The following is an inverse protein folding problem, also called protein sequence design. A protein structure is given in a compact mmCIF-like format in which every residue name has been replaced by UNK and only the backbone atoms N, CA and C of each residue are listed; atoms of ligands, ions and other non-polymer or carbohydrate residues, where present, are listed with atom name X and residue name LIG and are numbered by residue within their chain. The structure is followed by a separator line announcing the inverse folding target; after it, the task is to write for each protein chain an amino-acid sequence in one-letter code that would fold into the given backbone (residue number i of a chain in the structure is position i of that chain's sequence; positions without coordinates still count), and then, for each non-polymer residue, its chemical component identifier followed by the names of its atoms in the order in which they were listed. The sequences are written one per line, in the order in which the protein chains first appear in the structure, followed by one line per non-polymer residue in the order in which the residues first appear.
data_IF_061742082292
#
_entry.id   IF_061742082292
#
_cell.length_a   1.000
_cell.length_b   1.000
_cell.length_c   1.000
_cell.angle_alpha   90.00
_cell.angle_beta   90.00
_cell.angle_gamma   90.00
#
_symmetry.space_group_name_H-M   'P 1'
#
loop_
_entity.id
_entity.type
_entity.pdbx_description
1 polymer ?
#
# COMPACT_ATOMS: atom_id res chain seq x y z
N UNK A 1 9.50 10.99 18.86
CA UNK A 1 8.33 10.06 19.08
C UNK A 1 6.89 11.01 19.21
N UNK A 2 7.68 11.38 20.80
CA UNK A 2 6.28 12.28 21.49
C UNK A 2 5.72 13.64 20.46
N UNK A 3 6.72 14.31 20.31
CA UNK A 3 6.23 15.49 19.70
C UNK A 3 5.10 15.42 18.13
N UNK A 4 5.70 14.30 17.02
CA UNK A 4 5.23 13.85 16.02
C UNK A 4 3.93 13.73 16.35
N UNK A 5 3.57 12.42 17.31
CA UNK A 5 2.15 12.01 17.93
C UNK A 5 1.47 13.48 18.06
N UNK A 6 1.80 14.08 19.27
CA UNK A 6 1.30 15.32 19.46
C UNK A 6 0.27 16.09 17.96
N UNK A 7 1.27 16.22 17.00
CA UNK A 7 0.78 17.35 15.68
C UNK A 7 0.02 15.82 15.41
N UNK A 8 0.46 14.62 14.50
CA UNK A 8 -0.67 13.90 14.64
C UNK A 8 -2.10 13.76 15.55
N UNK A 9 -2.17 13.80 16.89
CA UNK A 9 -3.69 13.80 17.35
C UNK A 9 -4.01 15.14 17.37
N UNK A 10 -3.88 16.17 16.67
CA UNK A 10 -4.00 16.83 16.57
C UNK A 10 -4.63 17.51 15.17
N UNK A 11 -3.83 17.27 13.99
CA UNK A 11 -4.55 17.01 12.20
C UNK A 11 -6.00 16.16 12.71
N UNK A 12 -5.66 14.81 13.14
CA UNK A 12 -6.49 13.87 13.57
C UNK A 12 -8.44 14.41 14.31
N UNK A 13 -7.90 15.05 15.27
CA UNK A 13 -9.07 16.01 15.93
C UNK A 13 -9.28 17.10 14.63
N UNK A 14 -9.02 18.05 14.03
CA UNK A 14 -8.99 18.58 13.42
C UNK A 14 -10.05 18.57 12.26
N UNK A 15 -9.94 16.85 11.74
CA UNK A 15 -10.68 16.22 10.49
C UNK A 15 -11.69 15.24 11.48
N UNK A 16 -12.18 15.43 12.57
CA UNK A 16 -12.86 14.59 13.31
C UNK A 16 -14.58 14.95 12.74
N UNK A 17 -14.44 16.35 12.65
CA UNK A 17 -16.16 16.61 12.33
C UNK A 17 -16.51 16.02 10.81
N UNK A 18 -15.08 16.44 9.76
CA UNK A 18 -15.19 15.80 8.21
C UNK A 18 -15.84 14.01 8.38
N UNK A 19 -14.72 13.34 9.25
CA UNK A 19 -14.51 12.13 9.51
C UNK A 19 -16.42 11.25 10.03
N UNK A 20 -16.81 12.07 10.47
CA UNK A 20 -17.92 11.63 11.33
C UNK A 20 -18.97 11.91 11.11
N UNK A 21 -18.83 12.59 9.46
CA UNK A 21 -19.67 12.82 8.05
C UNK A 21 -19.68 11.46 7.46
N UNK A 22 -18.67 10.76 7.18
CA UNK A 22 -18.45 9.61 6.34
C UNK A 22 -19.84 8.56 6.60
N UNK A 23 -20.58 7.20 5.76
CA UNK A 23 -21.26 6.36 6.38
C UNK A 23 -20.66 5.69 7.43
N UNK A 24 -21.96 5.75 8.50
CA UNK A 24 -21.76 5.08 9.75
C UNK A 24 -20.87 3.31 9.77
N UNK A 25 -21.19 2.97 8.24
CA UNK A 25 -20.93 1.68 7.93
C UNK A 25 -19.50 1.31 7.76
N UNK A 26 -18.69 2.22 7.97
CA UNK A 26 -17.26 2.18 8.11
C UNK A 26 -16.97 2.21 8.95
N UNK A 27 -16.09 1.20 10.03
CA UNK A 27 -15.79 0.87 10.94
C UNK A 27 -14.48 1.79 11.24
N UNK A 28 -14.52 2.94 12.20
CA UNK A 28 -13.45 4.54 12.24
C UNK A 28 -12.37 3.58 12.73
N UNK A 29 -12.21 2.48 13.63
CA UNK A 29 -11.29 1.68 14.49
C UNK A 29 -12.25 0.53 14.72
N UNK A 30 -11.71 -0.74 14.02
CA UNK A 30 -12.06 -1.82 14.96
C UNK A 30 -10.35 -1.83 15.98
N UNK A 31 -10.36 -1.51 16.94
CA UNK A 31 -9.11 -1.98 17.52
C UNK A 31 -9.09 -2.63 17.72
N UNK A 32 -9.40 -3.64 17.63
CA UNK A 32 -9.10 -5.41 17.37
C UNK A 32 -8.30 -5.53 15.97
N UNK A 33 -8.64 -4.73 15.16
CA UNK A 33 -7.59 -5.18 13.92
C UNK A 33 -6.35 -4.04 13.60
N UNK A 34 -6.14 -3.30 15.07
CA UNK A 34 -5.37 -2.71 14.74
C UNK A 34 -3.70 -3.42 15.19
N UNK A 35 -2.94 -3.53 14.34
CA UNK A 35 -1.50 -4.20 15.16
C UNK A 35 -1.10 -3.67 16.46
N UNK A 36 -0.10 -4.39 17.49
CA UNK A 36 -0.35 -3.71 18.80
C UNK A 36 1.10 -2.27 18.79
N UNK A 37 1.41 -2.21 17.34
CA UNK A 37 1.98 -1.13 17.29
C UNK A 37 1.30 -0.36 16.46
N UNK A 38 0.98 1.15 16.73
CA UNK A 38 0.58 2.38 15.96
C UNK A 38 1.73 3.18 15.40
N UNK A 39 2.66 3.52 14.24
CA UNK A 39 3.18 4.20 14.29
C UNK A 39 2.49 5.35 13.17
N UNK A 40 2.28 6.63 14.27
CA UNK A 40 1.37 7.57 13.30
C UNK A 40 2.32 8.56 12.35
N UNK A 41 1.94 8.95 10.91
CA UNK A 41 2.92 10.08 10.55
C UNK A 41 1.67 11.11 10.21
N UNK A 42 2.47 12.61 10.13
CA UNK A 42 1.90 13.29 9.61
C UNK A 42 1.58 13.81 8.35
N UNK A 43 1.95 13.39 7.06
CA UNK A 43 1.94 13.29 5.76
C UNK A 43 0.78 13.01 5.63
N UNK A 44 -0.65 13.25 5.20
CA UNK A 44 -1.50 12.68 5.16
C UNK A 44 -2.96 13.69 4.48
N UNK A 45 -3.65 13.52 3.58
CA UNK A 45 -4.96 13.83 3.32
C UNK A 45 -5.85 12.71 2.97
N UNK A 46 -7.57 13.35 3.21
CA UNK A 46 -8.57 12.53 3.13
C UNK A 46 -8.71 11.79 2.08
N UNK A 47 -9.42 10.88 2.06
CA UNK A 47 -9.91 10.08 0.59
C UNK A 47 -10.37 8.71 1.11
N UNK A 48 -10.73 7.96 -0.32
CA UNK A 48 -11.30 6.37 -0.42
C UNK A 48 -10.68 5.86 -1.39
N UNK A 49 -10.19 4.71 -0.28
CA UNK A 49 -9.56 3.31 -1.19
C UNK A 49 -10.63 2.83 -1.92
N UNK A 50 -9.75 2.63 -3.42
CA UNK A 50 -10.20 1.84 -4.13
C UNK A 50 -8.87 1.01 -4.77
N UNK A 51 -8.13 1.34 -4.48
CA UNK A 51 -6.54 0.36 -4.88
C UNK A 51 -5.69 -0.10 -3.76
N UNK A 52 -4.89 -0.88 -3.77
CA UNK A 52 -3.79 -1.67 -3.00
C UNK A 52 -2.80 -1.49 -3.99
N UNK A 53 -1.57 -0.64 -3.53
CA UNK A 53 -0.30 -0.06 -4.04
C UNK A 53 0.90 -1.10 -3.30
N UNK A 54 1.60 -2.09 -3.69
CA UNK A 54 2.54 -3.10 -3.26
C UNK A 54 3.80 -2.13 -3.30
N UNK A 55 4.53 -1.81 -2.29
CA UNK A 55 5.73 -1.81 -2.46
C UNK A 55 6.86 -2.49 -1.62
N UNK A 56 8.47 -2.37 -2.24
CA UNK A 56 9.30 -2.63 -1.07
C UNK A 56 9.82 -1.20 -0.39
N UNK A 57 10.52 -1.38 0.17
CA UNK A 57 11.06 -0.45 0.81
C UNK A 57 12.34 0.11 0.79
N UNK A 58 13.22 -0.77 -0.06
CA UNK A 58 14.50 -0.03 -0.62
C UNK A 58 15.71 0.01 0.87
N UNK A 59 15.28 -0.23 1.96
CA UNK A 59 16.10 -0.10 3.23
C UNK A 59 16.57 -1.20 3.58
N UNK A 60 17.38 -0.61 4.60
CA UNK A 60 17.84 -1.97 5.23
C UNK A 60 17.32 -2.54 6.31
N UNK A 61 16.33 -1.79 6.97
CA UNK A 61 15.80 -2.47 8.39
C UNK A 61 14.45 -1.79 7.94
N UNK A 62 13.16 -2.64 8.58
CA UNK A 62 12.10 -2.55 9.35
C UNK A 62 12.09 -0.40 9.55
N UNK A 63 12.79 -0.93 10.94
CA UNK A 63 13.20 0.57 11.79
C UNK A 63 13.19 1.89 11.06
N UNK A 64 14.12 1.21 10.27
CA UNK A 64 15.01 2.51 9.33
C UNK A 64 13.28 3.12 8.50
N UNK A 65 12.92 2.01 8.42
CA UNK A 65 11.57 2.77 7.16
C UNK A 65 10.84 3.38 8.12
N UNK A 66 9.82 2.89 9.05
CA UNK A 66 9.61 3.19 10.06
C UNK A 66 9.80 4.52 10.53
N UNK A 67 11.27 5.15 10.87
CA UNK A 67 12.06 6.26 10.59
C UNK A 67 12.08 7.14 10.03
N UNK A 68 12.09 6.51 8.79
CA UNK A 68 11.80 7.73 7.31
C UNK A 68 10.04 8.40 7.50
N UNK A 69 9.23 7.31 7.37
CA UNK A 69 7.97 7.55 7.43
C UNK A 69 7.39 8.58 8.62
N UNK A 70 8.09 8.49 9.02
CA UNK A 70 7.55 9.51 10.57
C UNK A 70 7.95 10.87 10.81
N UNK A 71 9.31 11.45 9.41
CA UNK A 71 9.62 12.46 9.55
C UNK A 71 8.85 13.12 8.40
N UNK A 72 8.16 14.32 9.06
CA UNK A 72 8.23 15.39 8.06
C UNK A 72 8.85 16.02 6.67
N UNK A 73 10.16 15.67 7.19
CA UNK A 73 11.20 16.33 5.92
C UNK A 73 11.17 15.71 4.96
N UNK A 74 11.20 14.39 5.05
CA UNK A 74 11.12 12.81 3.84
C UNK A 74 9.99 12.80 3.01
N UNK A 75 8.78 13.96 2.90
CA UNK A 75 7.20 14.00 2.77
C UNK A 75 6.69 12.72 1.92
N UNK A 76 7.57 11.45 2.60
CA UNK A 76 6.37 10.02 2.26
C UNK A 76 5.82 9.33 3.80
N UNK A 77 4.97 8.48 2.69
CA UNK A 77 4.34 7.80 4.00
C UNK A 77 3.71 6.63 2.90
N UNK A 78 3.59 5.51 4.23
CA UNK A 78 2.59 4.68 3.89
C UNK A 78 1.37 4.43 4.84
N UNK A 79 0.44 3.53 4.61
CA UNK A 79 -0.85 2.95 5.12
C UNK A 79 -0.03 2.13 5.97
N UNK A 80 0.34 1.02 5.61
CA UNK A 80 1.16 -0.05 6.03
C UNK A 80 2.45 -0.33 5.99
N UNK A 81 3.33 -0.77 7.13
CA UNK A 81 4.68 -1.50 6.75
C UNK A 81 4.34 -2.99 7.48
N UNK A 82 5.04 -3.49 6.26
CA UNK A 82 5.19 -5.33 6.80
C UNK A 82 6.87 -5.49 7.39
N UNK A 83 7.14 -5.69 8.35
CA UNK A 83 8.77 -5.93 8.58
C UNK A 83 8.80 -7.40 7.85
N UNK A 84 10.01 -7.86 7.87
CA UNK A 84 10.52 -9.26 7.10
C UNK A 84 9.72 -10.31 8.17
N UNK A 85 10.18 -10.18 9.25
CA UNK A 85 9.11 -11.07 10.38
C UNK A 85 8.15 -11.30 10.81
N UNK A 86 7.14 -10.62 9.39
CA UNK A 86 5.63 -10.79 9.49
C UNK A 86 4.84 -9.23 10.32
N UNK A 87 5.91 -8.85 11.08
CA UNK A 87 5.11 -8.03 12.32
C UNK A 87 4.93 -6.67 11.23
N UNK A 88 3.19 -6.27 11.37
CA UNK A 88 2.47 -5.51 10.93
C UNK A 88 2.43 -4.20 11.57
N UNK A 89 3.22 -3.11 10.93
CA UNK A 89 3.14 -2.04 11.32
C UNK A 89 1.63 -0.98 10.49
N UNK A 90 0.15 -0.60 11.36
CA UNK A 90 -0.63 0.36 10.83
C UNK A 90 0.13 1.87 11.20
N UNK A 91 0.40 2.82 10.19
CA UNK A 91 0.57 3.97 10.36
C UNK A 91 0.13 4.74 10.24
N UNK A 92 -1.21 5.20 9.56
CA UNK A 92 -2.15 5.83 8.52
C UNK A 92 -3.27 5.38 8.82
N UNK A 93 -4.53 5.66 9.17
CA UNK A 93 -5.81 5.73 9.03
C UNK A 93 -5.98 5.37 7.31
N UNK A 94 -6.85 4.28 6.76
CA UNK A 94 -7.30 4.20 5.54
C UNK A 94 -7.63 5.34 4.81
N UNK A 95 -8.76 6.33 5.40
CA UNK A 95 -9.43 7.20 5.35
C UNK A 95 -8.30 8.61 5.01
N UNK A 96 -7.62 8.45 5.54
CA UNK A 96 -6.35 9.37 5.18
C UNK A 96 -5.52 9.06 3.60
N UNK A 97 -4.96 10.00 3.04
CA UNK A 97 -3.99 9.95 2.27
C UNK A 97 -2.53 9.75 2.34
N UNK A 98 -2.13 8.89 2.59
CA UNK A 98 -0.29 8.84 2.38
C UNK A 98 0.07 9.29 1.02
N UNK A 99 1.40 9.55 1.33
CA UNK A 99 2.15 9.89 -0.05
C UNK A 99 3.46 8.57 -0.48
N UNK A 100 2.40 7.78 -1.09
CA UNK A 100 3.75 6.76 -1.52
C UNK A 100 3.95 6.18 -3.14
N UNK A 101 2.63 6.66 -3.76
CA UNK A 101 2.64 6.32 -5.42
C UNK A 101 3.36 7.69 -6.10
N UNK A 102 3.31 8.87 -5.58
CA UNK A 102 4.05 10.00 -6.48
C UNK A 102 3.82 10.22 -7.58
N UNK A 103 4.65 10.82 -8.58
CA UNK A 103 3.64 11.03 -9.78
C UNK A 103 3.54 9.49 -10.36
N UNK A 104 2.41 8.93 -10.95
CA UNK A 104 1.80 7.85 -11.40
C UNK A 104 0.76 7.54 -12.10
N UNK A 105 0.41 7.08 -12.78
CA UNK A 105 -1.19 6.43 -13.92
C UNK A 105 -1.11 5.07 -13.71
N UNK A 106 -3.04 4.62 -13.38
CA UNK A 106 -3.08 3.55 -13.80
C UNK A 106 -4.47 3.63 -14.59
N UNK A 107 -5.01 3.29 -15.88
CA UNK A 107 -5.89 3.37 -16.83
C UNK A 107 -6.31 5.14 -17.03
N UNK A 108 -7.32 5.91 -16.43
CA UNK A 108 -7.03 7.28 -16.40
C UNK A 108 -7.53 8.01 -14.99
N UNK A 109 -7.05 7.16 -13.96
CA UNK A 109 -6.76 7.75 -12.82
C UNK A 109 -5.34 8.21 -12.96
N UNK A 110 -4.76 9.13 -12.56
CA UNK A 110 -3.62 9.88 -12.06
C UNK A 110 -2.97 9.91 -10.78
N UNK A 111 -4.26 10.46 -10.07
CA UNK A 111 -4.05 10.87 -8.81
C UNK A 111 -4.06 9.37 -7.51
N UNK A 112 -2.80 8.76 -7.80
CA UNK A 112 -3.61 7.12 -7.17
C UNK A 112 -2.83 7.96 -5.37
N UNK A 113 -2.39 8.44 -5.04
CA UNK A 113 -2.61 8.64 -3.01
C UNK A 113 -3.74 8.79 -2.69
N UNK A 114 -4.88 9.54 -3.83
CA UNK A 114 -6.19 9.68 -3.03
C UNK A 114 -7.11 8.54 -3.11
N UNK A 115 -6.87 7.30 -4.59
CA UNK A 115 -7.17 6.78 -3.99
C UNK A 115 -6.89 5.14 -3.71
N UNK A 116 -5.85 5.19 -3.05
CA UNK A 116 -5.12 3.92 -2.93
C UNK A 116 -4.99 3.56 -1.55
N UNK A 117 -4.32 2.26 -1.18
CA UNK A 117 -3.71 1.99 0.37
C UNK A 117 -2.24 1.84 -0.30
N UNK A 118 -1.36 2.41 0.41
CA UNK A 118 0.05 2.04 0.21
C UNK A 118 0.55 0.71 1.35
N UNK A 119 1.19 0.30 0.85
CA UNK A 119 1.73 -0.93 1.65
C UNK A 119 3.08 -1.51 1.42
N UNK A 120 4.15 -0.92 2.26
CA UNK A 120 5.45 -1.10 1.91
C UNK A 120 5.80 -2.51 2.74
N UNK A 121 6.55 -3.47 2.22
CA UNK A 121 7.22 -4.38 2.66
C UNK A 121 9.22 -4.20 3.02
N UNK A 122 9.09 -4.41 3.89
CA UNK A 122 10.74 -4.23 4.44
C UNK A 122 11.50 -5.50 3.49
N UNK A 123 12.13 -4.79 2.21
CA UNK A 123 13.22 -5.88 1.88
C UNK A 123 14.12 -4.78 0.84
N UNK A 124 15.11 -5.12 0.51
CA UNK A 124 15.97 -4.26 0.53
C UNK A 124 16.11 -4.30 -1.33
N UNK A 125 15.10 -4.95 -2.32
CA UNK A 125 15.12 -5.11 -3.20
C UNK A 125 16.21 -5.76 -4.19
N UNK A 126 16.65 -7.16 -2.83
CA UNK A 126 17.50 -8.01 -3.66
C UNK A 126 17.60 -9.13 -3.29
N UNK A 127 16.61 -9.26 -2.28
CA UNK A 127 16.59 -10.85 -1.59
C UNK A 127 15.14 -11.10 -1.89
N UNK A 128 14.57 -12.24 -1.60
CA UNK A 128 13.07 -12.97 -1.74
C UNK A 128 12.79 -12.45 -0.91
N UNK A 129 11.10 -12.09 -0.96
CA UNK A 129 10.54 -11.63 0.30
C UNK A 129 9.72 -13.12 1.47
N UNK A 130 10.21 -13.07 2.56
CA UNK A 130 9.79 -13.52 3.57
C UNK A 130 8.65 -14.31 3.73
N UNK A 131 8.38 -15.69 4.15
CA UNK A 131 7.05 -16.23 3.85
C UNK A 131 6.17 -16.08 5.30
N UNK A 132 6.56 -15.44 6.27
CA UNK A 132 5.95 -14.77 7.30
C UNK A 132 5.56 -13.71 6.99
N UNK A 133 6.20 -12.73 6.27
CA UNK A 133 6.07 -11.15 5.37
C UNK A 133 5.01 -11.54 4.72
N UNK A 134 4.95 -12.51 4.02
CA UNK A 134 4.02 -13.10 2.93
C UNK A 134 2.42 -13.41 3.18
N UNK A 135 2.60 -14.00 4.39
CA UNK A 135 1.59 -14.62 4.85
C UNK A 135 0.68 -13.10 5.77
N UNK A 136 1.32 -12.11 6.21
CA UNK A 136 0.64 -10.41 6.98
C UNK A 136 0.31 -10.22 5.77
N UNK A 137 1.22 -9.66 4.71
CA UNK A 137 0.54 -9.41 3.62
C UNK A 137 -0.78 -9.84 2.97
N UNK A 138 -0.90 -11.10 2.98
CA UNK A 138 -2.29 -12.25 2.56
C UNK A 138 -3.47 -11.88 3.31
N UNK A 139 -3.25 -11.96 4.88
CA UNK A 139 -3.93 -11.78 5.39
C UNK A 139 -4.45 -9.68 5.57
N UNK A 140 -3.89 -9.10 5.68
CA UNK A 140 -4.21 -7.80 5.26
C UNK A 140 -4.69 -7.32 3.98
N UNK A 141 -4.60 -8.32 2.70
CA UNK A 141 -5.28 -7.71 1.70
C UNK A 141 -6.51 -8.41 1.75
N UNK A 142 -6.69 -9.56 2.40
CA UNK A 142 -8.07 -9.74 2.50
C UNK A 142 -8.84 -9.20 3.33
N UNK A 143 -8.61 -8.68 4.34
CA UNK A 143 -9.02 -7.01 5.39
C UNK A 143 -9.81 -6.47 4.01
N UNK A 144 -8.80 -5.67 3.30
CA UNK A 144 -9.03 -4.73 3.03
C UNK A 144 -9.73 -4.79 1.51
N UNK A 145 -9.47 -5.82 0.59
CA UNK A 145 -10.48 -6.45 -0.13
C UNK A 145 -12.02 -6.46 0.03
N UNK A 146 -12.05 -6.86 1.03
CA UNK A 146 -13.86 -7.28 2.32
C UNK A 146 -14.27 -5.60 2.71
N UNK A 147 -13.40 -4.93 3.16
CA UNK A 147 -13.36 -3.71 3.95
C UNK A 147 -13.91 -2.87 3.34
N UNK A 148 -13.20 -2.60 2.01
CA UNK A 148 -13.35 -1.72 0.82
C UNK A 148 -14.31 -2.10 -0.48
N UNK A 149 -14.23 -3.38 -0.15
CA UNK A 149 -15.17 -3.84 -1.65
C UNK A 149 -13.80 -3.90 -2.74
N UNK A 150 -12.68 -3.60 -2.65
CA UNK A 150 -11.54 -3.24 -3.79
C UNK A 150 -11.34 -4.27 -4.88
N UNK A 151 -11.42 -3.97 -6.26
CA UNK A 151 -11.94 -4.89 -7.35
C UNK A 151 -10.31 -6.03 -7.27
N UNK A 152 -10.27 -7.16 -7.12
CA UNK A 152 -9.33 -8.08 -7.83
C UNK A 152 -8.21 -7.68 -8.85
N UNK A 153 -8.33 -6.57 -9.78
CA UNK A 153 -7.88 -6.11 -10.83
C UNK A 153 -6.88 -4.81 -10.48
N UNK A 154 -7.29 -4.00 -9.03
CA UNK A 154 -6.93 -3.16 -8.08
C UNK A 154 -6.01 -3.02 -7.02
N UNK A 155 -5.22 -4.42 -7.15
CA UNK A 155 -4.07 -4.95 -6.32
C UNK A 155 -3.10 -5.03 -7.18
N UNK A 156 -1.92 -3.66 -6.87
CA UNK A 156 -1.14 -3.71 -7.94
C UNK A 156 0.36 -2.81 -7.89
N UNK A 157 1.61 -3.26 -8.22
CA UNK A 157 2.89 -2.80 -7.82
C UNK A 157 2.91 -1.23 -7.94
N UNK A 158 3.76 -0.39 -7.88
CA UNK A 158 4.55 0.63 -7.59
C UNK A 158 5.00 0.94 -8.96
N UNK A 159 5.76 0.06 -9.55
CA UNK A 159 5.91 -0.37 -10.92
C UNK A 159 5.19 -0.07 -12.02
N UNK A 160 3.72 -0.92 -11.84
CA UNK A 160 2.69 -1.36 -12.52
C UNK A 160 2.31 0.58 -12.89
N UNK A 161 2.41 1.30 -12.32
CA UNK A 161 1.37 2.86 -12.03
C UNK A 161 2.87 4.01 -12.37
N UNK A 162 4.11 3.21 -12.55
CA UNK A 162 4.88 4.32 -12.88
C UNK A 162 6.48 3.47 -13.92
N UNK A 163 5.88 2.78 -14.53
CA UNK A 163 7.09 1.87 -15.35
C UNK A 163 8.59 2.50 -15.61
N UNK A 164 8.53 3.96 -15.87
CA UNK A 164 9.57 4.38 -16.43
C UNK A 164 10.61 4.94 -14.51
N UNK A 165 9.94 4.63 -13.75
CA UNK A 165 10.70 5.36 -12.83
C UNK A 165 11.11 4.10 -11.56
N UNK A 166 10.02 3.56 -11.10
CA UNK A 166 9.81 2.40 -10.50
C UNK A 166 9.50 1.22 -10.83
N UNK A 167 10.26 0.21 -9.99
CA UNK A 167 10.00 -1.01 -9.96
C UNK A 167 9.89 -2.13 -9.00
N UNK A 168 9.44 -1.78 -8.04
CA UNK A 168 8.76 -2.00 -7.05
C UNK A 168 7.30 -2.87 -6.92
N UNK A 169 7.12 -3.89 -6.36
CA UNK A 169 8.16 -4.71 -5.42
C UNK A 169 9.18 -5.23 -6.04
N UNK A 170 9.20 -5.29 -7.60
CA UNK A 170 10.08 -5.87 -8.12
C UNK A 170 9.85 -7.05 -8.39
N UNK A 171 10.45 -8.01 -9.86
CA UNK A 171 10.04 -9.28 -10.41
C UNK A 171 10.67 -10.39 -9.68
N UNK A 172 11.20 -10.21 -8.22
CA UNK A 172 11.01 -11.26 -6.65
C UNK A 172 9.83 -11.61 -6.07
N UNK A 173 8.79 -10.55 -6.42
CA UNK A 173 7.62 -10.37 -5.69
C UNK A 173 6.55 -11.80 -6.43
N UNK A 174 5.74 -12.21 -5.16
CA UNK A 174 5.16 -13.48 -5.99
C UNK A 174 4.21 -12.86 -6.60
N UNK A 175 3.85 -12.13 -7.55
CA UNK A 175 2.62 -12.17 -8.14
C UNK A 175 1.55 -13.12 -8.19
N UNK A 176 2.10 -13.98 -9.32
CA UNK A 176 1.52 -15.40 -9.26
C UNK A 176 0.54 -16.06 -8.49
N UNK A 177 1.51 -15.90 -7.01
CA UNK A 177 0.71 -17.03 -5.69
C UNK A 177 -0.42 -15.66 -5.01
N UNK A 178 -0.63 -13.96 -5.49
CA UNK A 178 -1.08 -13.47 -4.97
C UNK A 178 -2.47 -13.57 -5.65
N UNK A 179 -2.18 -13.43 -7.70
CA UNK A 179 -3.37 -13.25 -8.31
C UNK A 179 -4.04 -14.98 -8.05
N UNK A 180 -3.61 -16.07 -7.32
CA UNK A 180 -4.16 -17.31 -7.23
C UNK A 180 -4.86 -17.43 -5.72
N UNK A 181 -4.59 -16.04 -4.79
CA UNK A 181 -5.33 -15.88 -4.01
C UNK A 181 -6.70 -15.08 -4.21
N UNK A 182 -6.35 -14.60 -5.40
CA UNK A 182 -7.48 -13.52 -5.62
C UNK A 182 -7.44 -11.86 -5.28
N UNK A 183 -5.90 -11.38 -5.72
CA UNK A 183 -5.50 -10.20 -5.18
C UNK A 183 -4.29 -10.02 -6.36
N UNK A 184 -4.57 -9.20 -7.12
CA UNK A 184 -4.42 -8.83 -8.63
C UNK A 184 -4.20 -9.58 -9.75
N UNK A 185 -3.27 -9.72 -11.27
CA UNK A 185 -4.37 -10.12 -12.35
C UNK A 185 -2.36 -11.25 -12.64
N UNK A 186 -2.72 -12.43 -12.94
CA UNK A 186 -1.63 -12.75 -13.93
C UNK A 186 -2.02 -13.45 -14.71
N UNK A 187 -1.02 -13.42 -15.61
CA UNK A 187 -1.48 -14.09 -17.34
C UNK A 187 -1.98 -15.13 -17.31
N UNK A 188 -2.57 -15.79 -18.69
CA UNK A 188 -2.79 -17.19 -18.95
C UNK A 188 -1.60 -17.92 -18.97
N UNK A 189 -1.12 -18.77 -18.72
CA UNK A 189 0.38 -19.23 -18.87
C UNK A 189 -0.24 -20.23 -20.40
N UNK A 190 -1.56 -20.47 -20.50
CA UNK A 190 -1.88 -21.75 -21.70
C UNK A 190 -2.59 -21.12 -22.57
N UNK A 191 -2.34 -19.51 -23.12
CA UNK A 191 -2.59 -18.82 -24.48
C UNK A 191 -0.96 -19.56 -25.30
N UNK A 192 -1.36 -19.85 -26.49
CA UNK A 192 -0.36 -20.03 -27.41
C UNK A 192 0.51 -18.45 -27.52
N UNK A 193 1.75 -18.74 -27.28
CA UNK A 193 2.46 -17.74 -28.08
C UNK A 193 1.87 -17.06 -28.92
N UNK A 194 1.56 -15.29 -28.80
CA UNK A 194 0.86 -14.49 -29.94
C UNK A 194 1.74 -14.52 -30.82
N UNK A 195 1.79 -15.04 -32.05
CA UNK A 195 3.08 -15.00 -33.21
C UNK A 195 3.58 -13.32 -32.90
N UNK A 196 4.96 -13.33 -32.74
CA UNK A 196 5.95 -11.92 -32.45
C UNK A 196 5.56 -10.98 -34.16
N UNK A 197 4.14 -10.90 -34.38
CA UNK A 197 3.93 -9.36 -35.36
C UNK A 197 3.49 -8.82 -34.68
N UNK A 198 4.41 -8.03 -33.70
CA UNK A 198 4.05 -6.71 -33.16
C UNK A 198 4.70 -5.49 -34.07
N UNK A 199 4.98 -5.40 -35.17
CA UNK A 199 5.00 -4.64 -36.33
C UNK A 199 3.73 -3.62 -36.44
N UNK A 200 2.51 -4.05 -36.17
CA UNK A 200 1.49 -3.18 -36.25
C UNK A 200 0.72 -2.11 -35.39
N UNK A 201 1.52 -2.12 -34.39
CA UNK A 201 0.93 -0.82 -33.56
C UNK A 201 1.95 0.57 -33.67
N UNK A 202 1.60 1.44 -34.76
CA UNK A 202 1.18 2.48 -34.69
C UNK A 202 0.44 3.77 -33.96
#
# INVERSE_FOLDING_TARGET
YTSTNKVYKQKVKAYAKEIAALPKEIPFSDSALLPPYWVGTTNFNLRKPTFVIIHHTAQNSCDQTLKTFTLPRTSVSAHYVICKSGVLHHMLNDYLRAWHGGVGKWGNQTDINSVSIGIELDNNGFEPFDSLQMNSLLSLLDRLKKQYAIPTANFIGHGDIAPTRKNDPNYRFPWKLLAEKGFGLWYDENREAVPADFNHIQ
#
